data_IF_794638878629
#
_entry.id   IF_794638878629
#
_cell.length_a   1.000
_cell.length_b   1.000
_cell.length_c   1.000
_cell.angle_alpha   90.00
_cell.angle_beta   90.00
_cell.angle_gamma   90.00
#
_symmetry.space_group_name_H-M   'P 1'
#
loop_
_entity.id
_entity.type
_entity.pdbx_description
1 polymer ?
#
# COMPACT_ATOMS: atom_id res chain seq x y z
N UNK A 1 -4.68 37.07 64.69
CA UNK A 1 -4.41 37.43 63.03
C UNK A 1 -3.43 36.50 62.28
N UNK A 2 -2.39 36.12 63.28
CA UNK A 2 -1.54 35.01 62.14
C UNK A 2 -2.31 33.55 61.86
N UNK A 3 -2.82 32.94 62.84
CA UNK A 3 -3.26 31.40 62.62
C UNK A 3 -4.29 31.64 61.69
N UNK A 4 -5.05 32.51 61.50
CA UNK A 4 -5.74 32.42 60.15
C UNK A 4 -5.42 32.78 58.64
N UNK A 5 -4.36 33.34 58.81
CA UNK A 5 -3.74 33.53 57.13
C UNK A 5 -2.75 32.47 56.96
N UNK A 6 -2.39 31.49 58.01
CA UNK A 6 -1.77 30.04 57.66
C UNK A 6 -2.48 29.18 56.85
N UNK A 7 -4.19 29.14 57.74
CA UNK A 7 -5.00 28.65 56.91
C UNK A 7 -5.65 28.67 55.68
N UNK A 8 -5.77 29.76 55.35
CA UNK A 8 -5.88 30.36 53.76
C UNK A 8 -4.82 29.86 53.00
N UNK A 9 -3.70 30.23 53.24
CA UNK A 9 -2.96 29.74 52.39
C UNK A 9 -2.65 28.30 52.02
N UNK A 10 -2.83 27.12 53.39
CA UNK A 10 -3.07 25.82 53.05
C UNK A 10 -4.18 25.46 52.59
N UNK A 11 -5.26 25.90 52.41
CA UNK A 11 -6.83 25.65 51.91
C UNK A 11 -6.43 26.22 50.55
N UNK A 12 -5.86 27.11 50.31
CA UNK A 12 -5.41 27.40 48.56
C UNK A 12 -4.46 26.76 47.90
N UNK A 13 -3.27 26.31 48.76
CA UNK A 13 -2.08 25.26 47.98
C UNK A 13 -2.92 23.32 48.28
N UNK A 14 -3.73 23.30 48.94
CA UNK A 14 -4.64 21.51 48.42
C UNK A 14 -5.37 21.86 47.58
N UNK A 15 -6.12 22.88 47.10
CA UNK A 15 -7.18 22.98 45.81
C UNK A 15 -6.02 23.33 44.59
N UNK A 16 -4.90 24.13 44.87
CA UNK A 16 -4.10 24.01 43.34
C UNK A 16 -3.49 22.37 43.41
N UNK A 17 -3.45 21.67 44.24
CA UNK A 17 -2.76 20.32 44.11
C UNK A 17 -4.01 19.56 43.68
N UNK A 18 -5.39 19.73 43.94
CA UNK A 18 -6.48 18.64 43.60
C UNK A 18 -6.86 19.40 42.15
N UNK A 19 -6.37 20.69 41.50
CA UNK A 19 -6.52 21.28 40.29
C UNK A 19 -5.61 20.88 39.01
N UNK A 20 -4.83 19.47 39.53
CA UNK A 20 -3.89 18.62 38.44
C UNK A 20 -4.01 17.43 38.72
N UNK A 21 -5.31 16.93 37.72
CA UNK A 21 -5.60 15.82 37.55
C UNK A 21 -4.55 15.86 35.97
N UNK A 22 -3.19 15.37 35.93
CA UNK A 22 -2.62 15.37 34.89
C UNK A 22 -2.95 13.84 34.14
N UNK A 23 -3.72 12.94 34.14
CA UNK A 23 -4.33 12.10 33.45
C UNK A 23 -4.46 12.60 32.46
N UNK A 24 -3.93 12.17 31.11
CA UNK A 24 -4.28 12.62 30.03
C UNK A 24 -5.61 11.75 29.40
N UNK A 25 -6.93 12.35 29.79
CA UNK A 25 -8.45 11.75 28.74
C UNK A 25 -7.30 10.95 27.88
N UNK A 26 -7.30 9.60 27.95
CA UNK A 26 -6.95 8.78 26.69
C UNK A 26 -8.23 8.88 25.99
N UNK A 27 -7.99 9.71 24.55
CA UNK A 27 -8.80 10.10 23.06
C UNK A 27 -9.15 8.70 22.82
N UNK A 28 -10.18 7.87 23.16
CA UNK A 28 -10.90 6.54 22.72
C UNK A 28 -10.75 6.80 20.85
N UNK A 29 -10.19 6.37 20.47
CA UNK A 29 -10.48 5.94 18.78
C UNK A 29 -11.93 5.46 18.74
N UNK A 30 -12.51 6.40 17.58
CA UNK A 30 -13.80 6.21 17.23
C UNK A 30 -13.79 4.55 16.97
N UNK A 31 -14.50 3.68 17.42
CA UNK A 31 -14.77 2.47 16.23
C UNK A 31 -14.99 2.72 15.02
N UNK A 32 -13.63 2.06 14.32
CA UNK A 32 -14.02 1.75 12.38
C UNK A 32 -16.14 1.58 12.33
N UNK A 33 -16.14 1.92 11.50
CA UNK A 33 -17.62 1.42 10.84
C UNK A 33 -17.93 0.64 10.75
N UNK A 34 -18.80 -0.13 11.01
CA UNK A 34 -19.04 -2.05 11.08
C UNK A 34 -20.26 -2.04 9.71
N UNK A 35 -20.33 -2.57 8.52
CA UNK A 35 -21.17 -2.44 7.61
C UNK A 35 -21.98 -3.91 7.71
N UNK A 36 -22.62 -4.23 7.54
CA UNK A 36 -23.38 -5.84 6.86
C UNK A 36 -22.98 -6.58 6.32
N UNK A 37 -22.84 -7.54 6.30
CA UNK A 37 -21.87 -8.92 5.43
C UNK A 37 -22.30 -8.73 4.07
N UNK A 38 -23.96 -8.40 4.04
CA UNK A 38 -24.39 -8.38 2.31
C UNK A 38 -23.49 -6.72 1.71
N UNK A 39 -23.27 -5.99 2.92
CA UNK A 39 -22.12 -4.73 2.09
C UNK A 39 -21.12 -5.18 1.62
N UNK A 40 -19.87 -6.24 2.70
CA UNK A 40 -18.81 -6.62 2.55
C UNK A 40 -19.12 -7.90 0.86
N UNK A 41 -19.95 -8.13 0.67
CA UNK A 41 -20.25 -9.18 -0.30
C UNK A 41 -20.09 -8.30 -1.35
N UNK A 42 -21.04 -7.56 -1.68
CA UNK A 42 -21.31 -6.77 -2.62
C UNK A 42 -19.85 -6.02 -2.96
N UNK A 43 -19.63 -5.75 -2.25
CA UNK A 43 -17.97 -4.90 -2.27
C UNK A 43 -16.63 -5.94 -2.68
N UNK A 44 -17.01 -7.41 -2.74
CA UNK A 44 -15.98 -8.24 -3.00
C UNK A 44 -16.14 -8.83 -4.15
N UNK A 45 -17.88 -8.32 -4.40
CA UNK A 45 -18.01 -8.99 -5.73
C UNK A 45 -17.90 -7.76 -6.93
N UNK A 46 -17.60 -6.27 -6.34
CA UNK A 46 -17.34 -5.44 -7.15
C UNK A 46 -15.70 -5.79 -7.44
N UNK A 47 -14.63 -5.78 -6.58
CA UNK A 47 -13.58 -5.68 -6.70
C UNK A 47 -13.39 -7.53 -7.48
N UNK A 48 -14.01 -8.18 -7.64
CA UNK A 48 -14.00 -9.42 -8.56
C UNK A 48 -14.60 -9.15 -10.54
N UNK A 49 -14.98 -8.05 -10.55
CA UNK A 49 -15.69 -6.97 -11.41
C UNK A 49 -14.81 -6.29 -12.29
N UNK A 50 -14.84 -6.30 -13.58
CA UNK A 50 -13.99 -5.45 -14.38
C UNK A 50 -14.35 -4.12 -13.77
N UNK A 51 -12.94 -3.45 -13.68
CA UNK A 51 -13.37 -1.68 -13.23
C UNK A 51 -11.78 -1.10 -13.44
N UNK A 52 -11.45 -0.15 -13.28
CA UNK A 52 -10.14 0.89 -12.58
C UNK A 52 -9.70 0.51 -11.29
N UNK A 53 -8.82 -0.03 -11.18
CA UNK A 53 -8.15 -0.43 -9.78
C UNK A 53 -7.68 0.72 -9.37
N UNK A 54 -7.73 0.79 -7.78
CA UNK A 54 -7.12 1.16 -6.51
C UNK A 54 -5.74 0.87 -6.50
N UNK A 55 -4.74 1.56 -6.15
CA UNK A 55 -3.38 0.30 -6.30
C UNK A 55 -2.33 1.51 -5.48
N UNK A 56 -2.33 1.15 -3.65
CA UNK A 56 -1.81 2.11 -2.80
C UNK A 56 -0.35 1.25 -2.61
N UNK A 57 0.37 2.26 -2.45
CA UNK A 57 2.05 1.98 -1.09
C UNK A 57 1.23 2.27 -0.04
N UNK A 58 1.70 1.62 1.35
CA UNK A 58 1.50 1.73 2.66
C UNK A 58 2.28 1.74 3.70
N UNK A 59 3.03 2.41 4.28
CA UNK A 59 4.02 2.15 4.84
C UNK A 59 4.19 1.90 6.55
N UNK A 60 3.40 3.11 6.68
CA UNK A 60 2.90 3.69 8.05
C UNK A 60 2.34 2.51 9.16
N UNK A 61 2.11 1.68 9.45
CA UNK A 61 1.30 0.77 10.38
C UNK A 61 1.92 1.13 11.74
N UNK A 62 1.03 0.73 12.78
CA UNK A 62 1.50 0.80 13.69
C UNK A 62 2.57 -0.08 13.90
N UNK A 63 3.75 -0.39 15.05
CA UNK A 63 4.90 -1.18 15.46
C UNK A 63 3.83 -1.41 16.56
N UNK A 64 4.77 -3.08 17.04
CA UNK A 64 4.03 -3.45 18.00
C UNK A 64 3.17 -2.82 19.09
N UNK A 65 2.49 -2.97 19.36
CA UNK A 65 2.00 -2.89 20.70
C UNK A 65 2.42 -2.95 22.18
N UNK A 66 2.56 -1.63 22.37
CA UNK A 66 3.23 -1.22 23.72
C UNK A 66 4.82 -1.14 23.34
N UNK A 67 5.57 -0.97 22.53
CA UNK A 67 6.94 -0.57 21.80
C UNK A 67 6.66 0.83 22.60
N UNK A 68 8.30 1.12 23.09
CA UNK A 68 8.38 2.08 23.64
C UNK A 68 8.58 3.61 23.01
N UNK A 69 7.46 4.47 23.81
CA UNK A 69 7.29 5.90 23.05
C UNK A 69 5.73 5.81 21.69
N UNK A 70 5.44 4.72 21.82
CA UNK A 70 4.24 4.47 21.04
C UNK A 70 3.35 3.73 21.45
N UNK A 71 2.24 4.37 21.67
CA UNK A 71 0.81 4.22 22.04
C UNK A 71 0.16 3.62 20.99
N UNK A 72 -1.26 2.77 21.54
CA UNK A 72 -1.95 2.27 20.26
C UNK A 72 -2.24 3.21 19.20
N UNK A 73 -2.09 2.74 17.96
CA UNK A 73 -2.29 3.69 16.82
C UNK A 73 -2.84 5.12 16.84
N UNK A 74 -2.78 6.30 17.02
CA UNK A 74 -2.87 7.56 17.33
C UNK A 74 -4.17 7.60 16.58
N UNK A 75 -4.45 6.88 15.16
CA UNK A 75 -5.39 7.31 14.17
C UNK A 75 -5.61 5.66 13.69
N UNK A 76 -7.02 5.60 12.79
CA UNK A 76 -7.54 4.53 11.91
C UNK A 76 -6.49 4.60 10.67
N UNK A 77 -5.29 5.83 9.99
CA UNK A 77 -4.87 6.00 9.64
C UNK A 77 -3.69 5.08 9.71
N UNK A 78 -3.21 4.60 10.86
CA UNK A 78 -2.23 3.85 11.19
C UNK A 78 -2.18 2.49 11.46
N UNK A 79 -3.65 2.05 10.59
CA UNK A 79 -3.74 0.83 11.08
C UNK A 79 -4.34 -0.05 9.25
N UNK A 80 -4.45 -1.07 8.77
CA UNK A 80 -4.19 -1.48 8.01
C UNK A 80 -5.53 -1.46 7.55
N UNK A 81 -6.64 -1.79 8.85
CA UNK A 81 -8.10 -1.89 8.76
C UNK A 81 -8.94 -0.68 8.19
N UNK A 82 -7.88 0.10 8.79
CA UNK A 82 -8.63 1.53 8.76
C UNK A 82 -8.24 2.40 6.96
N UNK A 83 -7.99 1.54 6.53
CA UNK A 83 -7.53 1.77 4.70
C UNK A 83 -9.36 1.90 3.79
N UNK A 84 -9.53 2.89 2.79
CA UNK A 84 -11.00 2.78 2.64
C UNK A 84 -10.99 1.55 1.64
N UNK A 85 -12.29 1.44 1.82
CA UNK A 85 -12.64 -0.63 1.86
C UNK A 85 -12.79 -0.59 0.47
N UNK A 86 -12.47 0.73 -0.79
CA UNK A 86 -12.38 0.51 -1.81
C UNK A 86 -11.24 0.04 -2.96
N UNK A 87 -10.27 0.20 -1.63
CA UNK A 87 -8.97 0.24 -1.98
C UNK A 87 -8.79 -1.49 -2.75
N UNK A 88 -8.18 -1.92 -4.01
CA UNK A 88 -7.99 -3.43 -4.50
C UNK A 88 -6.86 -3.99 -4.08
N UNK A 89 -5.33 -2.78 -4.11
CA UNK A 89 -4.80 -3.40 -4.50
C UNK A 89 -3.50 -2.94 -3.20
N UNK A 90 -2.65 -3.50 -1.75
CA UNK A 90 -2.49 -2.78 -1.18
C UNK A 90 -0.75 -3.34 -1.13
N UNK A 91 0.28 -2.69 -1.55
CA UNK A 91 1.79 -2.79 -1.69
C UNK A 91 2.25 -2.64 -0.13
N UNK A 92 2.60 -3.61 0.24
CA UNK A 92 3.56 -3.41 1.60
C UNK A 92 5.19 -2.95 1.35
N UNK A 93 5.08 -1.92 1.15
CA UNK A 93 6.47 -1.21 0.94
C UNK A 93 7.80 -1.46 2.07
N UNK A 94 7.36 -1.27 3.52
CA UNK A 94 8.05 -1.37 4.22
C UNK A 94 8.36 -2.66 5.18
N UNK A 95 7.53 -3.89 4.11
CA UNK A 95 7.76 -5.35 5.02
C UNK A 95 6.01 -5.31 5.03
N UNK A 96 6.54 -7.33 4.94
CA UNK A 96 5.60 -7.71 5.30
C UNK A 96 4.84 -7.87 6.78
N UNK A 97 4.57 -7.33 7.71
CA UNK A 97 4.06 -7.72 8.91
C UNK A 97 3.32 -9.13 9.31
N UNK A 98 4.30 -9.73 10.08
CA UNK A 98 4.23 -11.09 10.73
C UNK A 98 3.75 -11.04 11.99
N UNK A 99 2.95 -12.21 12.60
CA UNK A 99 2.11 -12.76 13.90
C UNK A 99 3.32 -12.12 14.79
N UNK A 100 4.95 -12.32 14.63
CA UNK A 100 5.83 -11.99 15.15
C UNK A 100 6.29 -10.73 15.50
N UNK A 101 6.36 -10.07 14.62
CA UNK A 101 6.97 -8.83 14.56
C UNK A 101 5.61 -7.31 14.43
N UNK A 102 4.68 -7.68 13.98
CA UNK A 102 3.33 -7.07 13.76
C UNK A 102 2.17 -7.46 13.77
N UNK A 103 2.31 -8.00 15.10
CA UNK A 103 0.55 -9.04 15.04
C UNK A 103 -1.03 -7.78 14.65
N UNK A 104 -0.70 -6.68 14.95
CA UNK A 104 -1.56 -5.88 14.63
C UNK A 104 -2.13 -6.19 13.18
N UNK A 105 -0.82 -5.03 13.00
CA UNK A 105 -1.27 -5.15 11.58
C UNK A 105 -1.41 -6.77 10.30
N UNK A 106 -0.77 -7.40 10.92
CA UNK A 106 -0.58 -8.86 10.99
C UNK A 106 -1.99 -8.85 10.49
N UNK A 107 -3.00 -9.01 11.46
CA UNK A 107 -4.48 -9.57 12.31
C UNK A 107 -5.45 -7.88 10.76
N UNK A 108 -4.90 -7.08 10.83
CA UNK A 108 -5.71 -6.25 10.34
C UNK A 108 -5.37 -6.47 8.65
N UNK A 109 -4.48 -6.94 8.07
CA UNK A 109 -4.10 -7.67 6.93
C UNK A 109 -5.52 -8.60 6.62
N UNK A 110 -5.38 -9.57 7.27
CA UNK A 110 -5.86 -10.70 6.89
C UNK A 110 -7.39 -10.39 7.11
N UNK A 111 -8.09 -9.83 8.08
CA UNK A 111 -9.58 -9.21 8.13
C UNK A 111 -9.46 -8.25 7.50
N UNK A 112 -8.83 -7.13 6.65
CA UNK A 112 -9.26 -6.97 5.66
C UNK A 112 -8.90 -7.28 4.11
N UNK A 113 -8.57 -8.47 3.82
CA UNK A 113 -8.64 -9.45 3.23
C UNK A 113 -10.09 -9.94 2.79
N UNK A 114 -10.18 -10.80 4.18
CA UNK A 114 -11.41 -11.28 3.96
C UNK A 114 -12.84 -10.86 3.73
N UNK A 115 -12.48 -9.48 4.90
CA UNK A 115 -14.00 -8.95 4.55
C UNK A 115 -14.07 -7.86 3.21
N UNK A 116 -13.05 -7.16 2.93
CA UNK A 116 -12.82 -5.97 1.88
C UNK A 116 -12.38 -7.04 0.96
N UNK A 117 -11.46 -7.85 0.48
CA UNK A 117 -11.63 -8.75 -0.84
C UNK A 117 -9.97 -7.55 -0.66
N UNK A 118 -9.63 -6.58 -0.38
CA UNK A 118 -8.65 -6.67 -0.76
C UNK A 118 -6.88 -6.96 -1.16
N UNK A 119 -6.33 -6.62 -1.72
CA UNK A 119 -5.13 -8.11 -2.15
C UNK A 119 -3.94 -7.36 -1.45
N UNK A 120 -3.16 -8.35 -1.35
CA UNK A 120 -1.67 -7.30 -0.44
C UNK A 120 -0.42 -7.94 -1.55
N UNK A 121 0.09 -7.00 -1.86
CA UNK A 121 1.26 -7.59 -2.71
C UNK A 121 2.34 -6.93 -2.08
N UNK A 122 3.89 -7.88 -2.56
CA UNK A 122 4.94 -7.96 -2.10
C UNK A 122 5.86 -6.94 -2.90
N UNK A 123 6.24 -5.93 -2.20
CA UNK A 123 7.07 -5.23 -2.92
C UNK A 123 9.00 -6.23 -2.74
N UNK A 124 8.92 -6.05 -4.53
CA UNK A 124 10.23 -6.48 -4.68
C UNK A 124 10.91 -5.46 -5.10
N UNK A 125 12.15 -5.51 -4.54
CA UNK A 125 13.39 -4.73 -5.23
C UNK A 125 14.18 -5.14 -6.48
N UNK A 126 14.22 -4.44 -7.62
CA UNK A 126 14.63 -4.48 -8.76
C UNK A 126 15.07 -3.16 -8.99
N UNK A 127 15.36 -2.07 -7.67
CA UNK A 127 16.16 -1.19 -8.22
C UNK A 127 17.82 -1.15 -7.83
N UNK A 128 18.11 -2.36 -7.26
CA UNK A 128 19.53 -2.38 -7.22
C UNK A 128 19.80 -3.97 -7.16
N UNK A 129 20.98 -4.61 -7.09
CA UNK A 129 21.53 -5.32 -7.03
C UNK A 129 22.28 -6.40 -5.55
N UNK A 130 21.90 -5.41 -4.21
CA UNK A 130 22.60 -5.55 -3.27
C UNK A 130 21.33 -7.39 -2.40
N UNK A 131 21.17 -8.21 -3.33
CA UNK A 131 20.16 -9.09 -2.74
C UNK A 131 20.68 -10.13 -2.49
N UNK A 132 20.91 -10.65 -1.40
CA UNK A 132 21.40 -12.20 -0.67
C UNK A 132 20.06 -13.22 -0.07
N UNK A 133 20.08 -14.10 -1.13
CA UNK A 133 18.86 -15.05 -0.50
C UNK A 133 19.35 -16.56 -0.72
N UNK A 134 18.58 -17.10 -0.29
CA UNK A 134 18.61 -18.57 -0.19
C UNK A 134 17.34 -19.20 -1.10
N UNK A 135 17.48 -20.21 -2.10
CA UNK A 135 16.43 -20.98 -2.55
C UNK A 135 17.06 -22.03 -3.35
N UNK A 136 15.78 -23.19 -3.31
CA UNK A 136 16.18 -24.51 -3.84
C UNK A 136 17.35 -25.36 -3.17
N UNK A 137 17.45 -24.80 -1.81
CA UNK A 137 19.33 -25.38 -1.03
C UNK A 137 20.37 -24.70 -1.57
N UNK A 138 20.34 -23.88 -2.31
CA UNK A 138 21.58 -22.78 -2.77
C UNK A 138 21.80 -21.17 -2.48
N UNK A 139 22.64 -20.79 -1.75
CA UNK A 139 22.73 -19.20 -1.79
C UNK A 139 23.17 -18.25 -2.41
N UNK A 140 22.05 -17.22 -3.42
CA UNK A 140 22.89 -16.28 -4.15
C UNK A 140 23.42 -15.22 -2.95
N UNK A 141 24.10 -14.30 -4.18
CA UNK A 141 24.18 -13.02 -4.04
C UNK A 141 24.67 -12.14 -5.49
N UNK A 142 23.27 -11.70 -5.75
CA UNK A 142 23.44 -10.56 -6.59
C UNK A 142 24.30 -9.57 -7.13
N UNK A 143 25.15 -9.13 -6.09
CA UNK A 143 26.02 -8.23 -5.89
C UNK A 143 27.11 -8.52 -6.79
N UNK A 144 27.57 -10.09 -6.61
CA UNK A 144 28.54 -10.73 -7.37
C UNK A 144 28.03 -11.56 -8.64
N UNK A 145 27.10 -12.05 -8.47
CA UNK A 145 26.45 -12.62 -9.76
C UNK A 145 25.05 -12.20 -10.21
N UNK A 146 25.12 -12.03 -11.28
CA UNK A 146 23.77 -11.39 -12.19
C UNK A 146 23.50 -12.16 -13.42
N UNK A 147 24.38 -13.73 -13.32
CA UNK A 147 23.84 -14.13 -14.70
C UNK A 147 22.25 -14.40 -14.89
N UNK A 148 21.72 -15.01 -16.09
CA UNK A 148 20.41 -15.26 -15.72
C UNK A 148 20.16 -16.53 -14.70
N UNK A 149 20.53 -17.22 -14.18
CA UNK A 149 20.42 -18.55 -13.71
C UNK A 149 20.39 -17.53 -12.12
N UNK A 150 21.08 -16.43 -11.90
CA UNK A 150 20.66 -15.98 -10.40
C UNK A 150 19.85 -14.99 -10.47
N UNK A 151 19.11 -14.12 -12.08
CA UNK A 151 18.01 -13.10 -11.54
C UNK A 151 16.51 -14.48 -11.23
N UNK A 152 16.81 -15.79 -12.28
CA UNK A 152 15.81 -16.41 -12.16
C UNK A 152 15.58 -16.91 -10.73
N UNK A 153 16.82 -17.06 -10.41
CA UNK A 153 16.58 -17.84 -8.97
C UNK A 153 15.64 -16.69 -8.00
N UNK A 154 16.11 -15.24 -8.18
CA UNK A 154 15.87 -14.28 -7.49
C UNK A 154 14.13 -14.20 -7.43
N UNK A 155 13.36 -14.49 -8.68
CA UNK A 155 12.42 -14.18 -8.84
C UNK A 155 11.79 -15.48 -8.15
N UNK A 156 12.20 -16.13 -8.47
CA UNK A 156 11.58 -17.73 -7.79
C UNK A 156 11.73 -17.52 -6.13
N UNK A 157 12.72 -16.89 -5.44
CA UNK A 157 12.37 -16.49 -4.29
C UNK A 157 11.92 -15.62 -4.11
N UNK A 158 11.71 -14.52 -4.63
CA UNK A 158 9.90 -13.60 -4.93
C UNK A 158 8.78 -14.17 -4.42
N UNK A 159 8.38 -15.44 -5.76
CA UNK A 159 7.22 -16.07 -5.78
C UNK A 159 7.18 -17.21 -4.51
N UNK A 160 8.00 -17.51 -4.27
CA UNK A 160 8.05 -18.47 -3.07
C UNK A 160 7.89 -17.93 -1.56
N UNK A 161 8.22 -16.30 -1.75
CA UNK A 161 7.98 -15.70 -0.71
C UNK A 161 6.31 -14.97 -0.40
N UNK A 162 5.81 -14.85 -1.47
CA UNK A 162 4.45 -14.48 -1.92
C UNK A 162 3.80 -15.71 -1.69
N UNK A 163 4.10 -16.68 -1.85
CA UNK A 163 3.29 -18.26 -1.38
C UNK A 163 3.30 -18.26 0.13
N UNK A 164 4.42 -17.86 0.61
CA UNK A 164 4.70 -19.13 1.86
C UNK A 164 4.52 -17.48 2.66
N UNK A 165 3.97 -16.39 2.33
CA UNK A 165 3.30 -15.69 3.76
C UNK A 165 1.96 -15.34 3.42
N UNK A 166 1.42 -15.95 2.20
CA UNK A 166 0.22 -15.61 1.69
C UNK A 166 -0.28 -14.39 1.16
N UNK A 167 0.78 -13.86 0.19
CA UNK A 167 0.39 -12.35 -0.39
C UNK A 167 -0.24 -12.84 -1.32
N UNK A 168 -0.82 -11.43 -2.15
CA UNK A 168 -1.53 -12.34 -3.99
C UNK A 168 -0.66 -11.40 -4.93
N UNK A 169 0.82 -11.54 -4.63
CA UNK A 169 1.61 -10.97 -6.25
C UNK A 169 2.61 -10.07 -5.66
N UNK A 170 3.46 -10.15 -6.16
CA UNK A 170 4.85 -9.08 -6.31
C UNK A 170 4.67 -8.15 -7.04
N UNK A 171 5.24 -6.95 -6.61
CA UNK A 171 5.76 -5.84 -7.25
C UNK A 171 7.14 -5.84 -7.94
N UNK A 172 7.74 -5.55 -8.88
CA UNK A 172 9.07 -5.44 -8.90
C UNK A 172 9.36 -3.80 -9.15
N UNK A 173 10.03 -2.67 -8.39
CA UNK A 173 10.74 -1.75 -8.20
C UNK A 173 11.74 -1.58 -9.32
N UNK A 174 10.88 -1.26 -10.48
CA UNK A 174 11.89 -1.53 -12.04
C UNK A 174 12.53 -0.03 -11.76
N UNK A 175 14.11 0.62 -11.03
CA UNK A 175 14.52 1.97 -11.23
C UNK A 175 16.12 1.30 -11.44
N UNK A 176 16.46 0.55 -11.28
CA UNK A 176 18.13 0.30 -11.27
C UNK A 176 18.59 -0.92 -11.93
N UNK A 177 17.71 -1.74 -12.54
CA UNK A 177 18.45 -3.48 -13.03
C UNK A 177 18.40 -2.84 -14.70
N UNK A 178 19.02 -4.00 -15.06
CA UNK A 178 19.27 -3.55 -16.09
C UNK A 178 17.89 -4.25 -16.75
N UNK A 179 17.38 -4.05 -18.24
CA UNK A 179 15.99 -4.44 -18.63
C UNK A 179 16.03 -5.86 -19.00
N UNK A 180 17.27 -6.88 -19.35
CA UNK A 180 17.27 -7.85 -19.69
C UNK A 180 16.98 -8.63 -18.82
N UNK A 181 17.80 -8.37 -17.31
CA UNK A 181 17.21 -8.95 -16.03
C UNK A 181 15.90 -8.89 -15.42
N UNK A 182 15.54 -8.28 -15.94
CA UNK A 182 14.04 -7.71 -15.46
C UNK A 182 12.59 -8.64 -16.44
N UNK A 183 13.25 -8.80 -17.34
CA UNK A 183 12.57 -9.55 -18.41
C UNK A 183 12.73 -11.12 -17.79
N UNK A 184 14.00 -11.51 -17.65
CA UNK A 184 14.25 -12.78 -17.10
C UNK A 184 13.31 -13.03 -15.87
N UNK A 185 13.15 -12.02 -14.92
CA UNK A 185 12.79 -11.82 -13.75
C UNK A 185 10.79 -12.40 -13.75
N UNK A 186 10.76 -11.56 -14.81
CA UNK A 186 9.23 -11.71 -14.93
C UNK A 186 8.64 -12.48 -15.63
N UNK A 187 9.21 -13.39 -16.73
CA UNK A 187 9.49 -14.16 -17.69
C UNK A 187 9.34 -16.07 -16.53
N UNK A 188 10.10 -15.38 -15.36
CA UNK A 188 9.98 -17.08 -14.41
C UNK A 188 9.05 -16.73 -13.37
N UNK A 189 9.01 -15.49 -13.12
CA UNK A 189 7.07 -15.34 -12.44
C UNK A 189 6.30 -15.90 -13.29
N UNK A 190 5.93 -15.48 -14.21
CA UNK A 190 4.61 -15.60 -15.45
C UNK A 190 4.81 -17.91 -15.30
N UNK A 191 5.72 -18.47 -15.20
CA UNK A 191 5.92 -19.80 -15.14
C UNK A 191 5.34 -20.31 -13.86
N UNK A 192 5.02 -19.32 -12.81
CA UNK A 192 4.62 -19.66 -11.38
C UNK A 192 3.46 -19.38 -10.96
N UNK A 193 3.21 -18.14 -11.62
CA UNK A 193 1.63 -17.03 -10.91
C UNK A 193 1.22 -16.92 -12.52
N UNK A 194 1.66 -16.83 -13.53
CA UNK A 194 1.32 -16.94 -14.87
C UNK A 194 0.07 -18.18 -14.72
N UNK A 195 -0.87 -17.54 -16.05
CA UNK A 195 -2.12 -18.80 -16.41
C UNK A 195 -1.98 -20.58 -16.48
N UNK A 196 -0.81 -20.22 -16.78
CA UNK A 196 -0.24 -22.31 -17.05
C UNK A 196 0.78 -22.20 -15.33
N UNK A 197 0.83 -21.01 -14.29
CA UNK A 197 1.38 -21.81 -13.52
C UNK A 197 0.73 -22.20 -12.06
N UNK A 198 1.76 -22.97 -11.24
CA UNK A 198 0.50 -23.39 -9.96
C UNK A 198 0.10 -22.11 -9.35
N UNK A 199 0.08 -21.24 -9.54
CA UNK A 199 -0.63 -20.23 -8.83
C UNK A 199 -0.77 -19.10 -9.31
N UNK A 200 -2.21 -19.37 -10.43
CA UNK A 200 -2.53 -18.74 -11.57
C UNK A 200 -3.22 -16.90 -10.71
N UNK A 201 -3.55 -17.27 -9.72
CA UNK A 201 -4.39 -16.17 -8.90
C UNK A 201 -3.56 -15.25 -8.17
N UNK A 202 -1.99 -15.00 -8.29
CA UNK A 202 -0.85 -14.65 -8.12
C UNK A 202 -0.70 -13.01 -9.18
N UNK A 203 -0.59 -12.31 -8.57
CA UNK A 203 -0.47 -11.35 -9.61
C UNK A 203 0.93 -10.92 -9.82
N UNK A 204 1.16 -10.56 -11.19
CA UNK A 204 2.87 -9.98 -11.17
C UNK A 204 2.93 -8.55 -12.18
N UNK A 205 3.50 -7.59 -10.90
CA UNK A 205 3.09 -6.15 -11.07
C UNK A 205 4.75 -5.72 -11.61
N UNK A 206 5.04 -4.68 -11.91
CA UNK A 206 6.25 -3.63 -11.96
C UNK A 206 5.95 -2.50 -12.11
N UNK A 207 6.61 -1.48 -10.70
CA UNK A 207 6.06 -0.16 -11.02
C UNK A 207 8.02 0.41 -11.19
N UNK A 208 8.17 1.32 -11.77
CA UNK A 208 8.94 2.56 -12.15
C UNK A 208 8.40 3.84 -12.32
N UNK A 209 9.69 4.47 -12.84
CA UNK A 209 9.65 5.62 -12.47
C UNK A 209 10.13 6.70 -13.60
N UNK A 210 11.54 6.02 -14.07
CA UNK A 210 12.30 6.84 -14.79
C UNK A 210 12.71 5.94 -16.19
N UNK A 211 12.55 5.13 -16.45
CA UNK A 211 12.70 3.87 -17.30
C UNK A 211 11.85 3.01 -17.35
N UNK A 212 11.22 2.95 -18.19
CA UNK A 212 10.16 2.22 -18.70
C UNK A 212 10.65 0.57 -18.89
N UNK A 213 9.45 -0.11 -18.46
CA UNK A 213 10.13 -1.65 -18.14
C UNK A 213 10.27 -1.66 -20.28
N UNK A 214 10.82 -3.23 -20.30
CA UNK A 214 10.60 -3.60 -21.58
C UNK A 214 9.48 -4.10 -22.29
N UNK A 215 8.86 -3.84 -23.04
CA UNK A 215 7.73 -4.18 -23.73
C UNK A 215 7.72 -5.71 -23.81
N UNK A 216 8.49 -6.54 -23.93
CA UNK A 216 9.12 -7.99 -23.84
C UNK A 216 8.26 -8.60 -22.59
N UNK A 217 7.96 -7.67 -21.73
CA UNK A 217 7.32 -8.00 -20.49
C UNK A 217 5.73 -8.12 -20.28
N UNK A 218 4.87 -7.55 -21.61
CA UNK A 218 3.76 -7.08 -21.30
C UNK A 218 2.82 -8.56 -21.45
N UNK A 219 3.50 -9.39 -22.04
CA UNK A 219 2.30 -10.60 -22.04
C UNK A 219 2.25 -11.32 -20.68
N UNK A 220 3.45 -11.44 -19.00
CA UNK A 220 3.67 -11.29 -18.25
C UNK A 220 3.24 -10.52 -17.49
N UNK A 221 3.13 -9.62 -17.80
CA UNK A 221 2.80 -8.77 -16.47
C UNK A 221 1.01 -8.33 -16.39
N UNK A 222 0.56 -8.27 -15.16
CA UNK A 222 -0.58 -7.77 -14.63
C UNK A 222 -0.83 -6.54 -14.50
N UNK A 223 -0.18 -5.35 -14.00
CA UNK A 223 -0.12 -4.39 -13.82
C UNK A 223 0.96 -3.49 -13.96
N UNK A 224 1.45 -2.58 -15.18
CA UNK A 224 2.77 -1.55 -15.11
C UNK A 224 1.98 -0.39 -13.80
N UNK A 225 2.90 0.27 -12.96
CA UNK A 225 2.53 0.65 -11.89
C UNK A 225 3.41 1.85 -12.26
N UNK A 226 2.99 3.18 -12.86
CA UNK A 226 4.05 4.49 -13.10
C UNK A 226 3.63 5.44 -11.77
N UNK A 227 5.06 5.41 -11.57
CA UNK A 227 4.88 6.50 -10.66
C UNK A 227 4.94 8.31 -11.02
N UNK A 228 3.67 8.16 -11.23
CA UNK A 228 3.32 9.64 -11.82
C UNK A 228 3.29 10.49 -10.87
N UNK A 229 4.67 10.69 -10.26
CA UNK A 229 5.10 11.37 -9.41
C UNK A 229 4.73 13.32 -9.67
N UNK A 230 3.98 13.97 -9.41
CA UNK A 230 3.61 15.21 -10.05
C UNK A 230 4.95 16.40 -9.59
N UNK A 231 5.17 16.36 -8.24
CA UNK A 231 6.34 17.35 -8.36
C UNK A 231 7.37 17.07 -9.00
N UNK A 232 7.74 16.17 -9.22
CA UNK A 232 8.81 15.89 -10.37
C UNK A 232 8.55 15.45 -11.72
N UNK A 233 7.49 16.41 -12.40
CA UNK A 233 7.48 16.99 -13.63
C UNK A 233 6.34 15.61 -14.33
N UNK A 234 6.17 14.29 -13.81
CA UNK A 234 5.52 12.89 -14.07
C UNK A 234 4.09 13.05 -14.47
N UNK A 235 3.32 12.72 -15.36
CA UNK A 235 1.92 12.75 -15.33
C UNK A 235 1.78 11.67 -15.90
N UNK A 236 0.59 11.38 -16.81
CA UNK A 236 -0.38 10.72 -17.32
C UNK A 236 -0.23 10.69 -18.74
N UNK A 237 -0.46 9.78 -19.88
CA UNK A 237 -0.13 9.23 -21.07
C UNK A 237 0.02 8.25 -21.67
N UNK A 238 0.11 8.13 -22.81
CA UNK A 238 0.47 6.66 -23.45
C UNK A 238 1.80 5.97 -22.73
N UNK A 239 2.23 5.34 -21.71
CA UNK A 239 3.47 4.89 -21.62
C UNK A 239 4.50 3.67 -22.25
N UNK A 240 3.76 3.83 -23.72
CA UNK A 240 4.07 2.31 -24.74
C UNK A 240 4.11 0.65 -23.87
N UNK A 241 3.09 0.36 -22.82
CA UNK A 241 2.45 -0.60 -22.76
C UNK A 241 1.05 -0.69 -22.56
N UNK A 242 0.64 -1.72 -23.17
CA UNK A 242 -1.44 -1.70 -22.46
C UNK A 242 -1.68 -0.55 -21.83
N UNK A 243 -3.20 0.43 -22.25
CA UNK A 243 -3.29 1.20 -21.14
C UNK A 243 -4.00 0.45 -20.27
N UNK A 244 -4.59 -0.32 -20.43
CA UNK A 244 -5.68 -1.52 -19.30
C UNK A 244 -4.94 -2.23 -18.48
N UNK A 245 -3.50 -1.77 -18.84
CA UNK A 245 -2.51 -2.76 -17.50
C UNK A 245 -2.23 -1.62 -16.49
N UNK A 246 -1.57 0.13 -17.34
CA UNK A 246 -0.73 1.25 -16.93
C UNK A 246 -1.92 1.72 -15.65
N UNK A 247 -1.65 1.43 -14.39
CA UNK A 247 -1.53 2.16 -13.13
C UNK A 247 -0.72 3.79 -13.01
N UNK A 248 -1.22 4.88 -12.49
CA UNK A 248 -1.15 5.97 -12.25
C UNK A 248 -0.81 5.76 -11.00
N UNK A 249 -0.27 6.31 -10.24
CA UNK A 249 0.17 6.78 -8.67
C UNK A 249 1.18 8.31 -8.60
N UNK A 250 0.22 9.08 -7.35
CA UNK A 250 0.82 9.92 -6.87
C UNK A 250 1.49 10.12 -5.80
N UNK A 251 2.40 10.65 -5.91
CA UNK A 251 3.22 10.81 -4.81
C UNK A 251 2.69 11.77 -3.36
N UNK A 252 1.84 10.98 -2.34
CA UNK A 252 1.48 11.67 -1.34
C UNK A 252 2.28 12.11 0.01
N UNK A 253 3.38 11.46 -0.15
CA UNK A 253 4.36 11.76 0.36
C UNK A 253 5.20 13.43 0.29
N UNK A 254 4.77 13.68 -0.67
CA UNK A 254 5.15 15.02 -1.60
C UNK A 254 3.59 16.08 -1.38
N UNK A 255 2.82 15.37 -1.98
CA UNK A 255 1.66 16.18 -2.20
C UNK A 255 0.41 15.30 -0.97
N UNK A 256 0.18 15.30 0.07
CA UNK A 256 -0.29 14.88 1.07
C UNK A 256 -2.23 14.77 0.62
N UNK A 257 -2.22 16.13 0.00
CA UNK A 257 -3.82 16.97 -0.31
C UNK A 257 -4.24 16.11 -1.22
N UNK A 258 -3.16 15.49 -2.22
CA UNK A 258 -3.77 15.07 -3.01
C UNK A 258 -3.27 14.92 -4.99
N UNK A 259 -2.41 15.87 -4.69
CA UNK A 259 -1.38 16.75 -5.82
C UNK A 259 -2.26 16.52 -7.39
N UNK A 260 -1.74 15.86 -8.48
CA UNK A 260 -2.43 15.64 -9.80
C UNK A 260 -3.44 14.43 -9.16
N UNK A 261 -3.74 13.94 -8.44
CA UNK A 261 -4.99 12.30 -8.63
C UNK A 261 -5.97 12.35 -9.40
N UNK A 262 -6.26 13.68 -9.23
CA UNK A 262 -7.70 13.71 -10.21
C UNK A 262 -7.69 13.66 -11.48
N UNK A 263 -6.67 14.50 -11.89
CA UNK A 263 -6.51 14.35 -13.30
C UNK A 263 -5.87 13.05 -13.91
N UNK A 264 -5.34 12.31 -13.02
CA UNK A 264 -4.80 10.54 -13.27
C UNK A 264 -6.23 10.19 -12.88
N UNK A 265 -6.87 9.99 -12.15
CA UNK A 265 -8.52 9.43 -12.05
C UNK A 265 -8.88 9.63 -12.97
N UNK A 266 -9.28 11.09 -14.07
CA UNK A 266 -10.22 11.45 -14.84
C UNK A 266 -9.77 10.99 -16.51
N UNK A 267 -8.11 10.44 -16.14
CA UNK A 267 -7.84 10.63 -17.49
C UNK A 267 -7.99 9.41 -18.02
N UNK A 268 -8.55 9.45 -19.40
CA UNK A 268 -8.98 7.85 -20.16
C UNK A 268 -8.02 7.86 -21.12
N UNK A 269 -7.53 7.11 -22.01
CA UNK A 269 -6.74 6.82 -23.17
C UNK A 269 -7.97 6.57 -24.15
N UNK A 270 -7.02 7.25 -25.80
CA UNK A 270 -8.56 7.16 -26.77
C UNK A 270 -9.11 6.09 -27.15
N UNK A 271 -8.57 4.72 -26.66
CA UNK A 271 -9.63 3.82 -26.97
C UNK A 271 -9.40 3.21 -25.58
N UNK A 272 -10.49 2.35 -25.09
CA UNK A 272 -10.59 1.54 -24.08
C UNK A 272 -10.59 2.25 -22.35
N UNK A 273 -9.65 1.79 -21.69
CA UNK A 273 -9.62 2.08 -20.26
C UNK A 273 -8.53 1.65 -20.37
N UNK A 274 -8.03 3.13 -18.90
CA UNK A 274 -6.40 2.63 -18.02
C UNK A 274 -6.82 1.33 -16.96
N UNK A 275 -5.41 0.77 -16.41
CA UNK A 275 -5.79 -0.07 -15.52
C UNK A 275 -5.85 0.76 -14.11
N UNK A 276 -5.85 2.11 -14.16
CA UNK A 276 -6.42 2.29 -12.80
C UNK A 276 -5.42 3.51 -12.21
N UNK A 277 -5.90 4.01 -11.15
CA UNK A 277 -4.87 5.13 -10.32
C UNK A 277 -4.54 4.95 -8.81
N UNK A 278 -3.43 5.64 -8.12
CA UNK A 278 -3.35 5.40 -7.02
C UNK A 278 -2.51 6.50 -6.18
N UNK A 279 -1.56 6.07 -4.87
CA UNK A 279 -1.11 6.72 -4.18
C UNK A 279 0.05 5.75 -3.43
N UNK A 280 1.01 6.48 -3.86
CA UNK A 280 2.55 6.19 -2.62
C UNK A 280 2.48 7.29 -1.25
N UNK A 281 2.37 5.91 -0.62
CA UNK A 281 2.52 6.85 1.00
C UNK A 281 0.85 7.06 1.31
N UNK A 282 -0.26 6.38 1.18
CA UNK A 282 -1.38 6.57 0.92
C UNK A 282 -2.00 6.79 2.25
N UNK A 283 -1.10 6.68 3.39
CA UNK A 283 -1.68 7.09 4.92
C UNK A 283 -1.35 8.52 5.00
N UNK A 284 -0.69 9.12 4.34
CA UNK A 284 -0.26 10.57 4.40
C UNK A 284 -1.21 11.40 3.65
N UNK A 285 -2.21 10.67 3.45
CA UNK A 285 -4.01 11.58 2.95
C UNK A 285 -4.81 11.02 4.22
N UNK A 286 -4.43 10.58 5.11
CA UNK A 286 -5.51 10.20 6.54
C UNK A 286 -5.62 11.63 7.01
N UNK A 287 -4.39 12.80 7.32
CA UNK A 287 -5.35 13.47 8.06
C UNK A 287 -5.03 14.89 7.16
N UNK A 288 -4.44 14.77 5.94
CA UNK A 288 -3.67 16.00 5.11
C UNK A 288 -4.87 15.97 3.89
N UNK A 289 -6.20 16.66 4.34
CA UNK A 289 -7.22 16.61 3.37
C UNK A 289 -7.69 17.98 3.33
N UNK A 290 -8.70 18.36 2.13
CA UNK A 290 -8.72 19.44 1.83
C UNK A 290 -10.19 19.55 2.08
N UNK A 291 -11.00 18.94 2.82
CA UNK A 291 -12.28 18.45 3.28
C UNK A 291 -12.28 18.01 4.73
N UNK A 292 -11.80 17.75 4.92
CA UNK A 292 -11.73 17.45 6.50
C UNK A 292 -12.25 15.65 6.70
N UNK A 293 -12.35 15.00 5.27
CA UNK A 293 -12.69 13.73 5.19
C UNK A 293 -11.39 12.91 5.21
N UNK A 294 -10.96 11.82 6.00
CA UNK A 294 -10.01 10.97 6.39
C UNK A 294 -9.99 10.13 4.78
N UNK A 295 -8.91 10.28 4.24
CA UNK A 295 -8.51 9.45 2.99
C UNK A 295 -9.34 10.48 1.62
N UNK A 296 -9.36 11.88 2.06
CA UNK A 296 -10.38 12.37 0.77
C UNK A 296 -10.21 12.56 -0.61
N UNK A 297 -8.92 12.56 -1.09
CA UNK A 297 -8.13 12.49 -1.95
C UNK A 297 -8.57 11.39 -2.74
N UNK A 298 -7.89 9.81 -1.96
CA UNK A 298 -8.19 8.48 -2.61
C UNK A 298 -9.27 8.37 -2.30
N UNK A 299 -10.54 8.64 -1.89
CA UNK A 299 -11.65 8.16 -1.60
C UNK A 299 -12.72 8.92 -3.20
N UNK A 300 -12.45 10.04 -3.45
CA UNK A 300 -12.50 10.76 -4.39
C UNK A 300 -12.02 10.62 -6.06
N UNK A 301 -10.70 10.41 -5.84
CA UNK A 301 -10.44 9.48 -6.90
C UNK A 301 -10.40 8.03 -7.64
N UNK A 302 -11.10 7.13 -6.68
CA UNK A 302 -11.94 5.91 -6.71
C UNK A 302 -13.44 6.31 -7.26
N UNK A 303 -14.08 7.21 -7.06
CA UNK A 303 -15.32 7.71 -7.30
C UNK A 303 -15.62 8.19 -8.99
N UNK A 304 -14.01 9.16 -9.17
CA UNK A 304 -13.76 9.47 -10.63
C UNK A 304 -13.69 8.45 -11.51
N UNK A 305 -12.84 7.34 -11.57
CA UNK A 305 -12.74 6.16 -11.71
C UNK A 305 -13.97 5.44 -12.09
N UNK A 306 -14.48 5.19 -11.48
CA UNK A 306 -15.63 3.95 -10.72
C UNK A 306 -16.71 4.68 -10.33
N UNK A 307 -17.67 5.62 -11.28
CA UNK A 307 -18.89 6.16 -10.70
C UNK A 307 -19.78 5.41 -10.48
N UNK A 308 -20.23 5.66 -9.57
CA UNK A 308 -21.93 4.72 -9.53
C UNK A 308 -22.70 4.92 -10.38
N UNK A 309 -23.38 3.58 -10.77
CA UNK A 309 -23.82 3.24 -11.69
C UNK A 309 -25.25 3.93 -11.46
N UNK A 310 -26.02 4.99 -12.36
CA UNK A 310 -27.07 5.68 -12.02
C UNK A 310 -28.65 4.61 -12.29
N UNK A 311 -28.89 4.28 -10.98
CA UNK A 311 -29.96 3.65 -11.30
C UNK A 311 -31.43 4.16 -11.92
#
# INVERSE_FOLDING_TARGET
MKTTKYITIVTLLALALAACDTQPEALDLQPLKQYSEAYYQALRDYKASEHEICYVYYADWAPIEGASGYKDPASWGERIIGLPDSIDLVNLWMGIPTPETHPVAYQDMIETREKKGTRFIFHADASNYNHRFTIDGRAYDLSSDRSEEAIRAYARWVCDTVVKTGLDGADFDYEGWNGQHLTWAIEECDKIFGPNGRYPDKLVIVDYFSVSPPVACDPWVDYYVKQAYSQQGAGVGAMGHPDEKTVYCESFGQKPTGGEIFNYAAWEPATGHKGGCGAYYVERNYYNTSDGVPYGAIRRAIQIMNPAKKQ
#
